data_IF_579639064423
#
_entry.id   IF_579639064423
#
_cell.length_a   1.000
_cell.length_b   1.000
_cell.length_c   1.000
_cell.angle_alpha   90.00
_cell.angle_beta   90.00
_cell.angle_gamma   90.00
#
_symmetry.space_group_name_H-M   'P 1'
#
loop_
_entity.id
_entity.type
_entity.pdbx_description
1 polymer ?
#
# COMPACT_ATOMS: atom_id res chain seq x y z
N UNK A 1 3.09 -21.99 6.11
CA UNK A 1 2.62 -21.32 6.87
C UNK A 1 3.23 -20.43 8.24
N UNK A 2 4.88 -20.85 8.40
CA UNK A 2 5.02 -19.44 9.29
C UNK A 2 4.94 -18.25 8.62
N UNK A 3 4.93 -18.09 7.62
CA UNK A 3 4.98 -16.69 7.20
C UNK A 3 3.49 -15.79 7.39
N UNK A 4 2.60 -16.95 7.22
CA UNK A 4 1.63 -16.58 7.72
C UNK A 4 0.80 -16.22 8.78
N UNK A 5 1.77 -16.67 10.03
CA UNK A 5 1.94 -16.75 11.44
C UNK A 5 2.28 -15.00 11.49
N UNK A 6 3.41 -15.20 11.05
CA UNK A 6 3.66 -13.71 11.25
C UNK A 6 2.73 -12.57 10.69
N UNK A 7 2.54 -12.49 9.47
CA UNK A 7 1.38 -11.84 8.94
C UNK A 7 0.16 -11.63 9.67
N UNK A 8 -0.28 -12.47 10.34
CA UNK A 8 -1.69 -12.26 11.64
C UNK A 8 -1.16 -11.52 12.59
N UNK A 9 0.49 -12.20 12.86
CA UNK A 9 0.41 -11.35 14.20
C UNK A 9 0.86 -10.05 14.18
N UNK A 10 1.26 -9.86 12.95
CA UNK A 10 1.38 -8.15 12.39
C UNK A 10 0.12 -7.56 12.43
N UNK A 11 -1.02 -8.36 11.83
CA UNK A 11 -1.91 -7.68 11.31
C UNK A 11 -2.80 -6.90 13.05
N UNK A 12 -2.49 -8.44 13.79
CA UNK A 12 -3.43 -7.99 15.24
C UNK A 12 -2.52 -7.27 16.16
N UNK A 13 -1.44 -6.92 15.98
CA UNK A 13 -0.21 -6.16 16.36
C UNK A 13 -0.96 -4.40 16.20
N UNK A 14 -1.02 -4.32 14.29
CA UNK A 14 -1.79 -3.13 14.05
C UNK A 14 -2.82 -2.84 14.48
N UNK A 15 -3.85 -3.50 14.63
CA UNK A 15 -5.14 -3.29 15.03
C UNK A 15 -5.23 -2.80 16.82
N UNK A 16 -4.10 -2.98 17.76
CA UNK A 16 -4.08 -2.94 18.84
C UNK A 16 -4.91 -1.30 18.59
N UNK A 17 -5.63 -1.31 19.71
CA UNK A 17 -5.89 -0.01 20.27
C UNK A 17 -4.88 1.20 20.48
N UNK A 18 -3.76 1.21 20.90
CA UNK A 18 -2.66 2.05 21.67
C UNK A 18 -2.15 2.01 20.12
N UNK A 19 -1.51 0.77 19.36
CA UNK A 19 -0.36 1.14 18.52
C UNK A 19 -1.50 1.88 17.31
N UNK A 20 -2.96 1.47 17.24
CA UNK A 20 -3.17 2.37 15.69
C UNK A 20 -3.56 3.95 16.12
N UNK A 21 -4.19 4.50 17.54
CA UNK A 21 -4.06 5.08 17.84
C UNK A 21 -2.50 6.26 18.06
N UNK A 22 -1.55 5.59 17.95
CA UNK A 22 -0.08 6.14 17.64
C UNK A 22 0.06 6.55 16.09
N UNK A 23 -0.28 5.51 15.59
CA UNK A 23 0.00 5.64 14.39
C UNK A 23 -0.71 6.20 13.73
N UNK A 24 -1.45 6.35 14.06
CA UNK A 24 -2.58 7.35 13.08
C UNK A 24 -2.56 8.75 13.76
N UNK A 25 -1.94 9.43 14.62
CA UNK A 25 -1.92 10.61 15.67
C UNK A 25 -0.93 11.41 14.85
N UNK A 26 -0.02 10.76 13.80
CA UNK A 26 0.92 11.47 12.88
C UNK A 26 0.97 10.85 11.25
N UNK A 27 0.07 11.89 10.35
CA UNK A 27 0.31 11.68 8.80
C UNK A 27 0.69 10.83 7.92
N UNK A 28 2.07 11.48 8.15
CA UNK A 28 3.20 10.38 7.55
C UNK A 28 2.93 8.96 8.00
N UNK A 29 2.90 8.79 9.04
CA UNK A 29 3.08 7.18 10.48
C UNK A 29 1.70 6.53 9.47
N UNK A 30 0.50 7.26 9.62
CA UNK A 30 -0.65 6.63 9.33
C UNK A 30 -0.27 6.08 7.68
N UNK A 31 -0.13 6.86 6.72
CA UNK A 31 -0.12 6.60 5.38
C UNK A 31 0.92 5.82 5.19
N UNK A 32 2.26 6.58 5.35
CA UNK A 32 3.39 5.26 4.70
C UNK A 32 4.45 4.76 5.88
N UNK A 33 3.68 4.06 6.64
CA UNK A 33 4.26 2.91 7.52
C UNK A 33 2.83 2.00 8.21
N UNK A 34 1.55 2.80 9.13
CA UNK A 34 0.48 1.73 9.22
C UNK A 34 0.03 1.07 7.82
N UNK A 35 -0.66 1.81 6.95
CA UNK A 35 -1.35 1.08 6.00
C UNK A 35 -0.14 0.47 4.99
N UNK A 36 0.91 0.82 4.11
CA UNK A 36 1.93 -0.29 3.96
C UNK A 36 2.03 -1.50 4.70
N UNK A 37 1.90 -1.22 6.10
CA UNK A 37 2.49 -2.89 7.08
C UNK A 37 0.95 -3.46 7.08
N UNK A 38 -0.30 -2.69 6.95
CA UNK A 38 -1.55 -3.71 6.85
C UNK A 38 -1.49 -4.32 5.89
N UNK A 39 -1.09 -3.77 4.24
CA UNK A 39 -0.88 -4.32 3.14
C UNK A 39 0.32 -5.14 3.14
N UNK A 40 1.36 -5.22 3.78
CA UNK A 40 2.33 -6.23 4.02
C UNK A 40 2.01 -7.40 5.20
N UNK A 41 0.63 -7.06 5.82
CA UNK A 41 0.78 -8.24 6.88
C UNK A 41 -0.50 -8.75 5.51
N UNK A 42 -1.23 -8.84 5.23
CA UNK A 42 -1.71 -9.53 4.23
C UNK A 42 -1.55 -10.40 3.02
N UNK A 43 0.16 -9.86 2.71
CA UNK A 43 0.79 -10.26 1.33
C UNK A 43 1.37 -11.55 2.25
N UNK A 44 1.77 -11.70 3.65
CA UNK A 44 2.25 -12.26 4.45
C UNK A 44 1.15 -13.56 4.89
N UNK A 45 -0.05 -13.32 4.67
CA UNK A 45 -0.97 -14.11 5.07
C UNK A 45 -1.24 -15.04 3.72
N UNK A 46 -1.49 -14.19 2.58
CA UNK A 46 -1.73 -14.76 0.93
C UNK A 46 -1.30 -16.35 0.93
N UNK A 47 -0.45 -16.74 1.30
CA UNK A 47 -0.22 -18.12 1.51
C UNK A 47 -0.91 -18.93 2.37
N UNK A 48 -2.04 -18.13 2.88
CA UNK A 48 -2.72 -19.38 3.68
C UNK A 48 -4.13 -19.14 2.96
N UNK A 49 -4.44 -18.15 2.51
CA UNK A 49 -6.16 -18.66 1.50
C UNK A 49 -5.25 -18.75 -0.03
N UNK A 50 -4.53 -18.79 -0.43
CA UNK A 50 -3.82 -19.87 -1.91
C UNK A 50 -3.90 -21.37 -1.25
N UNK A 51 -3.49 -21.61 0.07
CA UNK A 51 -3.61 -23.41 0.22
C UNK A 51 -5.18 -23.51 0.59
N UNK A 52 -6.19 -22.72 0.95
CA UNK A 52 -7.48 -23.06 1.56
C UNK A 52 -8.43 -23.06 0.73
N UNK A 53 -8.21 -22.36 -0.45
CA UNK A 53 -9.09 -21.56 -1.67
C UNK A 53 -8.76 -21.67 -3.19
N UNK A 54 -7.51 -22.20 -3.38
CA UNK A 54 -6.77 -22.79 -4.61
C UNK A 54 -7.65 -22.96 -5.72
N UNK A 55 -8.92 -23.63 -5.97
CA UNK A 55 -9.60 -22.95 -6.93
C UNK A 55 -10.37 -21.58 -7.12
N UNK A 56 -10.98 -20.87 -6.11
CA UNK A 56 -11.26 -19.82 -6.23
C UNK A 56 -10.76 -19.05 -6.68
N UNK A 57 -8.89 -18.78 -6.01
CA UNK A 57 -8.20 -18.10 -6.85
C UNK A 57 -7.70 -18.31 -8.05
N UNK A 58 -7.71 -19.12 -8.72
CA UNK A 58 -7.49 -19.81 -9.98
C UNK A 58 -8.07 -19.31 -11.09
N UNK A 59 -9.82 -19.60 -10.50
CA UNK A 59 -10.78 -19.17 -11.56
C UNK A 59 -10.82 -17.65 -11.36
N UNK A 60 -10.54 -16.59 -10.36
CA UNK A 60 -10.94 -15.80 -10.18
C UNK A 60 -9.75 -14.63 -10.90
N UNK A 61 -8.42 -15.10 -10.26
CA UNK A 61 -7.45 -14.30 -10.97
C UNK A 61 -6.40 -15.31 -11.17
N UNK A 62 -7.03 -15.98 -12.78
CA UNK A 62 -5.87 -16.46 -13.25
C UNK A 62 -4.65 -16.19 -13.83
N UNK A 63 -4.15 -15.10 -14.51
CA UNK A 63 -3.52 -14.20 -14.58
C UNK A 63 -3.12 -13.39 -13.90
N UNK A 64 -3.15 -13.13 -12.94
CA UNK A 64 -3.10 -11.92 -12.14
C UNK A 64 -3.43 -10.51 -12.38
N UNK A 65 -4.10 -10.39 -13.36
CA UNK A 65 -4.79 -9.00 -13.71
C UNK A 65 -5.74 -8.52 -12.66
N UNK A 66 -6.91 -9.53 -12.54
CA UNK A 66 -8.11 -8.84 -11.48
C UNK A 66 -7.68 -8.48 -10.05
N UNK A 67 -6.73 -9.63 -9.55
CA UNK A 67 -6.28 -9.18 -8.19
C UNK A 67 -4.96 -7.92 -8.41
N UNK A 68 -4.09 -7.67 -9.13
CA UNK A 68 -3.84 -6.03 -9.58
C UNK A 68 -4.54 -4.52 -9.60
N UNK A 69 -5.78 -5.30 -10.55
CA UNK A 69 -6.67 -3.94 -10.78
C UNK A 69 -7.04 -3.69 -9.23
N UNK A 70 -7.65 -5.42 -8.64
CA UNK A 70 -8.16 -4.39 -7.06
C UNK A 70 -7.11 -4.13 -5.99
N UNK A 71 -5.67 -4.43 -6.46
CA UNK A 71 -5.23 -3.90 -5.19
C UNK A 71 -4.98 -2.64 -5.58
N UNK A 72 -4.73 -1.83 -6.79
CA UNK A 72 -4.80 -0.55 -7.59
C UNK A 72 -6.46 0.18 -7.10
N UNK A 73 -7.35 -0.49 -7.27
CA UNK A 73 -8.21 0.31 -6.77
C UNK A 73 -8.20 0.86 -5.01
N UNK A 74 -8.21 -0.72 -4.36
CA UNK A 74 -8.34 -0.04 -2.74
C UNK A 74 -7.18 0.55 -2.61
N UNK A 75 -5.75 0.54 -2.87
CA UNK A 75 -4.62 1.33 -2.56
C UNK A 75 -5.02 3.34 -3.18
N UNK A 76 -5.15 3.44 -4.44
CA UNK A 76 -5.73 4.53 -4.83
C UNK A 76 -6.81 5.51 -3.98
N UNK A 77 -7.90 4.48 -3.49
CA UNK A 77 -9.01 4.85 -2.33
C UNK A 77 -8.42 5.69 -0.95
N UNK A 78 -7.21 4.63 -0.77
CA UNK A 78 -6.51 5.17 0.58
C UNK A 78 -5.87 6.40 0.17
N UNK A 79 -4.90 6.84 -0.95
CA UNK A 79 -4.30 7.98 -0.91
C UNK A 79 -5.55 9.29 -1.04
N UNK A 80 -6.66 8.86 -1.81
CA UNK A 80 -7.18 10.15 -1.25
C UNK A 80 -7.53 11.00 0.45
N UNK A 81 -7.17 12.54 0.87
CA UNK A 81 -7.42 12.85 1.57
C UNK A 81 -8.54 12.73 2.51
N UNK A 82 -9.52 12.86 1.74
CA UNK A 82 -10.95 12.47 2.61
C UNK A 82 -10.90 11.06 3.17
N UNK A 83 -10.54 10.28 2.35
CA UNK A 83 -10.91 8.80 2.96
C UNK A 83 -10.06 8.55 4.02
N UNK A 84 -8.86 9.19 4.22
CA UNK A 84 -7.71 9.42 5.70
C UNK A 84 -8.50 10.41 6.75
N UNK A 85 -9.25 11.35 6.43
CA UNK A 85 -10.03 11.75 7.41
C UNK A 85 -10.98 11.06 7.95
N UNK A 86 -11.81 10.60 6.70
CA UNK A 86 -13.02 9.22 7.59
C UNK A 86 -12.39 8.60 7.90
N UNK A 87 -11.22 8.16 8.41
CA UNK A 87 -10.99 6.86 8.91
C UNK A 87 -10.70 7.03 10.21
N UNK A 88 -10.32 8.15 10.79
CA UNK A 88 -10.13 8.84 11.97
C UNK A 88 -11.37 8.99 12.28
N UNK A 89 -12.47 9.44 12.04
CA UNK A 89 -13.86 10.07 12.44
C UNK A 89 -14.86 9.21 12.41
N UNK A 90 -14.56 8.09 11.49
CA UNK A 90 -16.11 6.97 11.38
C UNK A 90 -15.54 5.71 11.21
N UNK A 91 -15.73 5.11 12.01
CA UNK A 91 -15.97 3.75 13.02
C UNK A 91 -15.64 2.72 11.70
N UNK A 92 -16.64 2.81 10.54
CA UNK A 92 -17.17 1.88 9.50
C UNK A 92 -15.63 2.34 8.99
N UNK A 93 -15.25 3.02 8.31
CA UNK A 93 -14.72 3.58 7.88
C UNK A 93 -12.91 2.88 8.16
N UNK A 94 -12.69 3.65 9.29
CA UNK A 94 -11.87 2.79 10.30
C UNK A 94 -11.92 1.28 10.09
N UNK A 95 -12.87 0.36 10.34
CA UNK A 95 -13.10 -1.17 10.14
C UNK A 95 -12.93 -1.27 8.62
N UNK A 96 -13.24 -0.98 7.59
CA UNK A 96 -12.78 -0.73 6.11
C UNK A 96 -11.20 -1.10 6.02
N UNK A 97 -10.29 0.11 6.34
CA UNK A 97 -8.79 0.56 6.28
C UNK A 97 -8.17 -1.50 6.89
N UNK A 98 -8.94 -1.62 7.88
CA UNK A 98 -8.12 -2.72 8.60
C UNK A 98 -8.78 -3.84 7.60
N UNK A 99 -9.79 -3.94 7.03
CA UNK A 99 -9.83 -5.17 6.05
C UNK A 99 -9.92 -4.82 4.79
N UNK A 100 -9.69 -3.67 4.52
CA UNK A 100 -9.49 -3.68 2.83
C UNK A 100 -7.88 -3.76 2.73
N UNK A 101 -6.86 -3.33 3.30
CA UNK A 101 -5.72 -3.06 3.11
C UNK A 101 -4.97 -4.58 3.36
N UNK A 102 -5.22 -5.34 4.36
CA UNK A 102 -4.38 -6.70 4.28
C UNK A 102 -5.52 -7.61 2.97
N UNK A 103 -7.05 -7.84 3.19
CA UNK A 103 -7.60 -8.55 2.34
C UNK A 103 -7.23 -8.38 1.02
N UNK A 104 -7.96 -6.98 0.34
CA UNK A 104 -8.56 -6.96 -0.82
C UNK A 104 -7.08 -5.99 -1.58
N UNK A 105 -5.89 -5.46 -0.64
CA UNK A 105 -4.74 -5.46 -1.26
C UNK A 105 -3.96 -6.61 -1.14
N UNK A 106 -3.40 -6.62 -0.08
CA UNK A 106 -2.04 -7.63 0.58
C UNK A 106 -2.10 -8.76 -0.12
N UNK A 107 -3.08 -9.49 0.04
CA UNK A 107 -3.38 -10.96 -0.05
C UNK A 107 -3.66 -11.07 -1.90
N UNK A 108 -4.70 -10.33 -2.50
CA UNK A 108 -4.24 -10.15 -4.31
C UNK A 108 -3.38 -9.64 -4.43
N UNK A 109 -2.06 -8.88 -4.53
CA UNK A 109 -0.41 -8.43 -4.33
C UNK A 109 -0.30 -9.90 -4.26
N UNK A 110 0.11 -10.35 -3.35
CA UNK A 110 1.03 -11.65 -3.22
C UNK A 110 0.62 -12.71 -4.70
N UNK A 111 -0.64 -12.83 -4.26
CA UNK A 111 -1.41 -14.24 -5.73
C UNK A 111 -1.14 -13.30 -6.93
N UNK A 112 -1.01 -12.32 -7.48
CA UNK A 112 -0.79 -11.70 -8.66
C UNK A 112 0.43 -11.36 -8.91
N UNK A 113 1.72 -11.33 -8.61
CA UNK A 113 2.80 -10.87 -8.68
C UNK A 113 3.39 -11.87 -9.28
N UNK A 114 2.80 -12.98 -9.03
CA UNK A 114 3.81 -14.56 -9.62
C UNK A 114 3.40 -14.98 -10.70
N UNK A 115 1.82 -14.43 -11.27
CA UNK A 115 0.92 -14.74 -12.26
C UNK A 115 1.59 -13.44 -13.43
N UNK A 116 1.95 -12.34 -13.03
CA UNK A 116 1.87 -11.13 -13.50
C UNK A 116 3.24 -10.99 -14.40
N UNK A 117 2.74 -10.63 -16.04
CA UNK A 117 3.95 -10.60 -17.05
C UNK A 117 5.20 -9.29 -16.20
N UNK A 118 6.30 -9.49 -17.04
CA UNK A 118 7.09 -8.36 -16.53
C UNK A 118 6.77 -6.80 -16.61
N UNK A 119 6.03 -6.92 -18.42
CA UNK A 119 5.50 -5.11 -18.81
C UNK A 119 4.20 -5.14 -17.43
N UNK A 120 3.60 -6.10 -16.83
CA UNK A 120 2.65 -5.84 -16.05
C UNK A 120 3.11 -5.52 -14.71
N UNK A 121 4.12 -5.98 -14.18
CA UNK A 121 5.40 -5.44 -12.94
C UNK A 121 5.58 -4.15 -13.48
N UNK A 122 6.22 -3.69 -14.33
CA UNK A 122 6.51 -2.57 -15.21
C UNK A 122 5.48 -1.56 -15.01
N UNK A 123 4.20 -1.87 -15.20
CA UNK A 123 3.24 -0.58 -15.23
C UNK A 123 2.86 -0.18 -13.71
N UNK A 124 2.34 -1.45 -12.67
CA UNK A 124 2.51 -1.19 -11.11
C UNK A 124 3.68 -0.21 -10.69
N UNK A 125 4.83 -0.42 -10.95
CA UNK A 125 6.01 0.32 -10.57
C UNK A 125 5.75 1.77 -10.93
N UNK A 126 5.25 1.91 -12.11
CA UNK A 126 4.99 2.91 -12.83
C UNK A 126 3.75 3.66 -12.31
N UNK A 127 2.82 2.82 -11.90
CA UNK A 127 1.49 3.64 -11.12
C UNK A 127 2.27 4.04 -9.19
N UNK A 128 2.74 3.31 -9.14
CA UNK A 128 3.73 3.90 -7.65
C UNK A 128 4.10 5.36 -7.89
N UNK A 129 5.19 5.35 -8.85
CA UNK A 129 5.71 6.59 -8.96
C UNK A 129 4.99 7.78 -9.32
N UNK A 130 4.11 7.81 -10.21
CA UNK A 130 3.36 8.61 -10.59
C UNK A 130 2.13 9.33 -9.43
N UNK A 131 1.65 7.82 -8.59
CA UNK A 131 1.01 8.20 -7.54
C UNK A 131 1.67 9.05 -6.32
N UNK A 132 3.16 8.54 -6.22
CA UNK A 132 3.75 9.29 -5.15
C UNK A 132 4.05 10.74 -5.77
N UNK A 133 4.14 11.10 -7.31
CA UNK A 133 4.82 12.35 -7.57
C UNK A 133 3.47 13.34 -7.73
N UNK A 134 1.89 12.49 -7.63
CA UNK A 134 0.81 13.49 -7.61
C UNK A 134 0.47 13.77 -6.11
N UNK A 135 0.73 12.97 -5.26
CA UNK A 135 0.57 12.98 -3.94
C UNK A 135 1.62 14.22 -3.07
N UNK A 136 2.98 14.28 -3.74
CA UNK A 136 3.52 15.04 -3.66
C UNK A 136 3.58 16.45 -3.76
N UNK A 137 2.76 16.33 -5.47
CA UNK A 137 2.35 17.98 -5.96
C UNK A 137 1.23 18.78 -4.49
N UNK A 138 0.22 17.58 -4.91
CA UNK A 138 -0.55 18.00 -4.27
C UNK A 138 -0.97 18.65 -2.83
N UNK A 139 -0.06 17.53 -1.63
CA UNK A 139 0.34 17.94 -0.31
C UNK A 139 1.43 19.37 -0.58
N UNK A 140 2.52 19.08 -1.25
CA UNK A 140 3.59 20.07 -1.16
C UNK A 140 2.54 22.17 -1.41
N UNK A 141 2.02 21.41 -2.49
CA UNK A 141 1.30 22.77 -3.43
C UNK A 141 0.08 23.50 -2.90
N UNK A 142 -0.50 22.62 -1.72
CA UNK A 142 -2.02 22.93 -1.10
C UNK A 142 -1.14 24.20 0.11
N UNK A 143 -2.10 25.43 -0.21
CA UNK A 143 -2.08 26.45 1.23
C UNK A 143 -3.04 26.16 2.14
N UNK A 144 -3.99 25.55 1.88
CA UNK A 144 -4.96 25.14 2.93
C UNK A 144 -4.49 23.43 3.53
N UNK A 145 -5.37 22.81 4.58
CA UNK A 145 -5.73 21.79 4.74
C UNK A 145 -6.75 21.20 4.13
N UNK A 146 -6.34 19.74 3.41
CA UNK A 146 -7.32 18.68 2.83
C UNK A 146 -7.43 17.80 3.62
N UNK A 147 -7.25 17.61 4.84
CA UNK A 147 -7.10 17.18 5.87
C UNK A 147 -7.42 17.79 7.24
N UNK A 148 -9.25 17.67 7.50
CA UNK A 148 -9.06 18.32 8.70
C UNK A 148 -8.30 17.97 10.34
N UNK A 149 -8.29 16.71 9.95
CA UNK A 149 -7.82 15.69 11.57
C UNK A 149 -6.35 15.78 11.07
N UNK A 150 -5.56 16.28 10.74
CA UNK A 150 -4.47 16.14 10.27
C UNK A 150 -3.48 18.27 10.15
N UNK A 151 -2.37 18.06 10.31
CA UNK A 151 -2.35 19.87 10.71
C UNK A 151 -1.58 20.03 9.37
N UNK A 152 -1.92 21.02 9.04
CA UNK A 152 -0.92 21.60 7.66
C UNK A 152 0.18 21.50 7.10
N UNK A 153 1.15 21.00 8.40
CA UNK A 153 2.55 21.06 8.97
C UNK A 153 2.78 20.01 8.37
N UNK A 154 1.91 18.79 9.03
CA UNK A 154 2.28 17.04 8.56
C UNK A 154 1.63 16.78 7.03
N UNK A 155 0.43 17.08 6.46
CA UNK A 155 0.66 17.45 5.73
C UNK A 155 1.78 17.74 4.21
N UNK A 156 2.24 18.77 4.74
CA UNK A 156 3.34 19.17 3.89
C UNK A 156 4.73 18.41 4.36
N UNK A 157 5.15 17.87 5.12
CA UNK A 157 5.78 16.27 5.56
C UNK A 157 4.97 14.68 4.63
N UNK A 158 4.41 14.78 4.66
CA UNK A 158 3.76 13.68 4.03
C UNK A 158 3.82 14.02 2.07
N UNK A 159 3.57 14.90 2.25
CA UNK A 159 4.26 15.35 0.32
C UNK A 159 6.00 15.37 -0.03
N UNK A 160 6.27 15.93 1.07
CA UNK A 160 8.29 15.77 0.69
C UNK A 160 8.31 14.57 1.00
N UNK A 161 7.88 13.42 1.78
CA UNK A 161 8.06 11.97 2.53
C UNK A 161 7.44 11.53 0.86
N UNK A 162 6.86 11.07 0.23
CA UNK A 162 6.00 10.93 -1.07
C UNK A 162 6.77 11.19 -2.21
N UNK A 163 7.23 12.50 -2.18
CA UNK A 163 8.18 12.94 -3.24
C UNK A 163 9.43 12.72 -2.82
N UNK A 164 10.09 11.88 -1.79
CA UNK A 164 11.71 11.43 -1.40
C UNK A 164 11.21 9.84 -2.34
N UNK A 165 10.27 9.23 -1.88
CA UNK A 165 9.99 8.17 -1.81
C UNK A 165 9.67 7.93 -3.86
N UNK A 166 9.10 8.61 -4.19
CA UNK A 166 8.58 8.76 -5.91
C UNK A 166 10.62 9.09 -6.51
N UNK A 167 11.17 9.71 -5.77
CA UNK A 167 12.69 9.84 -6.32
C UNK A 167 13.34 8.73 -6.06
N UNK A 168 13.64 8.27 -4.55
CA UNK A 168 14.16 6.81 -4.72
C UNK A 168 13.80 5.62 -5.71
N UNK A 169 12.27 5.74 -6.16
CA UNK A 169 11.97 4.88 -6.76
C UNK A 169 12.59 5.10 -8.61
N UNK A 170 12.63 6.22 -8.86
CA UNK A 170 13.03 6.42 -9.98
C UNK A 170 14.48 6.26 -10.09
N UNK A 171 15.39 6.41 -9.64
CA UNK A 171 16.58 6.18 -9.20
C UNK A 171 17.22 4.85 -9.00
N UNK A 172 16.24 4.02 -8.75
CA UNK A 172 16.32 2.02 -8.61
C UNK A 172 15.48 1.91 -10.33
N UNK A 173 15.16 2.72 -10.91
CA UNK A 173 14.27 2.43 -11.77
C UNK A 173 15.67 2.61 -13.17
N UNK A 174 16.07 3.46 -12.90
CA UNK A 174 17.42 4.15 -13.48
C UNK A 174 18.84 3.23 -13.47
N UNK A 175 18.72 2.73 -12.05
CA UNK A 175 20.10 1.57 -11.82
C UNK A 175 19.40 0.34 -12.81
N UNK A 176 18.46 0.39 -12.62
CA UNK A 176 17.92 -1.03 -13.29
C UNK A 176 17.82 -1.14 -15.02
N UNK A 177 17.89 0.23 -15.35
CA UNK A 177 18.00 0.51 -16.85
C UNK A 177 19.79 0.46 -17.52
N UNK A 178 20.10 1.25 -16.60
CA UNK A 178 21.76 1.57 -17.06
C UNK A 178 22.61 0.45 -16.42
N UNK A 179 22.51 0.17 -15.39
CA UNK A 179 23.40 -1.29 -15.00
C UNK A 179 23.30 -2.66 -15.12
N UNK A 180 24.57 -2.85 -15.91
CA UNK A 180 24.09 -4.48 -16.38
C UNK A 180 24.29 -5.93 -14.99
N UNK A 181 22.66 -5.96 -15.06
CA UNK A 181 22.65 -7.46 -13.73
C UNK A 181 23.54 -8.30 -13.99
N UNK A 182 24.59 -8.50 -15.27
CA UNK A 182 25.14 -9.70 -15.46
C UNK A 182 26.24 -9.49 -15.14
N UNK A 183 27.01 -8.23 -14.13
CA UNK A 183 28.14 -8.04 -13.63
C UNK A 183 27.71 -8.76 -12.37
N UNK A 184 26.64 -8.92 -11.52
CA UNK A 184 26.82 -9.12 -9.82
C UNK A 184 25.97 -10.46 -9.35
N UNK A 185 26.12 -11.63 -10.26
CA UNK A 185 25.33 -12.75 -10.99
C UNK A 185 26.65 -13.50 -10.53
#
# INVERSE_FOLDING_TARGET
MKLAKYGLVLYIFLALPPVANLLESIMIVHMHMQMPLLVASGFLMAGFFQLKFPNFLEKWNSNGIPGIILFVIIWSYWMLPRAMDEAITLQVVELFKFISLPFLAGVPLRDSWKKLSSIGKDIVYLYFIIMFIVMAWIYIGSESQLCNNYLLVEQKTLGWGSLAIAACMIIYLLQLIFIDQSEFE
#
